data_IF_589657262047
#
_entry.id   IF_589657262047
#
_cell.length_a   1.000
_cell.length_b   1.000
_cell.length_c   1.000
_cell.angle_alpha   90.00
_cell.angle_beta   90.00
_cell.angle_gamma   90.00
#
_symmetry.space_group_name_H-M   'P 1'
#
loop_
_entity.id
_entity.type
_entity.pdbx_description
1 polymer ?
#
# COMPACT_ATOMS: atom_id res chain seq x y z
N UNK A 1 7.66 -9.12 11.92
CA UNK A 1 7.19 -10.64 12.10
C UNK A 1 5.88 -11.00 11.95
N UNK A 2 5.00 -10.19 12.64
CA UNK A 2 3.50 -10.25 12.69
C UNK A 2 2.21 -9.74 11.31
N UNK A 3 3.50 -8.87 10.39
CA UNK A 3 3.01 -8.09 9.12
C UNK A 3 2.66 -9.31 7.87
N UNK A 4 3.16 -9.99 8.10
CA UNK A 4 3.39 -11.31 7.18
C UNK A 4 2.04 -11.72 6.76
N UNK A 5 1.65 -12.07 8.34
CA UNK A 5 0.85 -13.13 8.43
C UNK A 5 -0.62 -12.97 7.82
N UNK A 6 -1.11 -11.28 7.79
CA UNK A 6 -2.71 -10.79 7.55
C UNK A 6 -2.36 -11.26 5.59
N UNK A 7 -1.20 -10.53 5.05
CA UNK A 7 -1.51 -10.50 3.63
C UNK A 7 -0.91 -12.48 3.27
N UNK A 8 -0.69 -13.03 3.87
CA UNK A 8 -0.43 -14.68 3.70
C UNK A 8 -1.54 -15.26 4.20
N UNK A 9 -2.72 -14.65 5.34
CA UNK A 9 -3.70 -14.86 5.44
C UNK A 9 -5.39 -14.54 4.04
N UNK A 10 -4.78 -13.50 3.70
CA UNK A 10 -5.54 -13.16 2.57
C UNK A 10 -5.53 -13.57 1.44
N UNK A 11 -4.05 -14.21 1.15
CA UNK A 11 -3.62 -15.29 0.08
C UNK A 11 -4.26 -16.45 0.26
N UNK A 12 -4.00 -17.16 1.71
CA UNK A 12 -4.50 -18.44 2.10
C UNK A 12 -6.26 -18.62 1.72
N UNK A 13 -7.06 -17.52 2.20
CA UNK A 13 -8.04 -17.74 1.79
C UNK A 13 -9.11 -17.20 0.43
N UNK A 14 -7.78 -16.57 -0.53
CA UNK A 14 -7.97 -16.71 -2.37
C UNK A 14 -8.01 -17.87 -2.52
N UNK A 15 -6.97 -18.75 -2.22
CA UNK A 15 -6.28 -19.94 -3.02
C UNK A 15 -7.31 -21.26 -2.63
N UNK A 16 -8.56 -20.76 -1.45
CA UNK A 16 -9.65 -22.20 -1.48
C UNK A 16 -10.73 -22.17 -2.23
N UNK A 17 -10.48 -20.60 -2.75
CA UNK A 17 -11.70 -20.43 -3.75
C UNK A 17 -12.13 -21.18 -5.26
N UNK A 18 -10.45 -21.42 -5.61
CA UNK A 18 -10.37 -21.83 -6.63
C UNK A 18 -10.35 -23.61 -7.12
N UNK A 19 -10.41 -24.12 -5.97
CA UNK A 19 -10.15 -25.71 -5.85
C UNK A 19 -11.38 -26.51 -6.28
N UNK A 20 -12.80 -25.83 -5.76
CA UNK A 20 -14.15 -26.45 -6.01
C UNK A 20 -14.77 -26.64 -7.09
N UNK A 21 -14.54 -28.16 -8.17
CA UNK A 21 -15.78 -28.59 -9.30
C UNK A 21 -16.04 -29.85 -9.06
N UNK A 22 -16.67 -30.41 -9.04
CA UNK A 22 -17.43 -32.00 -9.09
C UNK A 22 -18.94 -31.70 -8.24
N UNK A 23 -19.60 -32.37 -9.49
CA UNK A 23 -21.13 -32.50 -9.25
C UNK A 23 -21.71 -33.43 -8.62
N UNK A 24 -22.78 -33.06 -7.52
CA UNK A 24 -23.78 -34.02 -7.23
C UNK A 24 -24.89 -33.44 -6.43
N UNK A 25 -25.86 -33.10 -7.47
CA UNK A 25 -27.32 -32.34 -6.67
C UNK A 25 -28.08 -32.73 -5.60
N UNK A 26 -27.92 -33.17 -4.15
CA UNK A 26 -28.49 -33.78 -3.59
C UNK A 26 -27.88 -32.59 -2.28
N UNK A 27 -26.31 -32.05 -2.34
CA UNK A 27 -25.50 -31.09 -1.92
C UNK A 27 -26.24 -29.27 -2.20
N UNK A 28 -26.49 -29.40 -2.78
CA UNK A 28 -27.03 -28.15 -3.20
C UNK A 28 -27.68 -26.94 -1.82
N UNK A 29 -28.26 -27.23 -1.06
CA UNK A 29 -28.75 -26.70 0.32
C UNK A 29 -27.74 -26.40 0.76
N UNK A 30 -26.62 -26.91 1.16
CA UNK A 30 -25.84 -27.35 2.04
C UNK A 30 -24.25 -26.21 1.23
N UNK A 31 -24.80 -26.43 -0.05
CA UNK A 31 -23.68 -25.69 -0.68
C UNK A 31 -24.20 -23.91 -0.68
N UNK A 32 -25.30 -23.87 -0.87
CA UNK A 32 -25.64 -22.31 -1.20
C UNK A 32 -25.41 -21.81 0.39
N UNK A 33 -25.84 -22.45 1.55
CA UNK A 33 -25.22 -21.78 2.84
C UNK A 33 -24.37 -21.68 3.74
N UNK A 34 -23.18 -22.25 2.86
CA UNK A 34 -21.61 -22.62 3.15
C UNK A 34 -21.35 -21.40 2.23
N UNK A 35 -20.99 -21.42 1.16
CA UNK A 35 -20.95 -20.04 -0.05
C UNK A 35 -22.00 -18.43 0.80
N UNK A 36 -23.29 -18.88 1.13
CA UNK A 36 -23.89 -17.41 1.71
C UNK A 36 -22.37 -17.04 2.86
N UNK A 37 -22.41 -18.00 3.87
CA UNK A 37 -21.11 -17.65 5.12
C UNK A 37 -19.73 -17.74 4.75
N UNK A 38 -19.32 -17.57 3.68
CA UNK A 38 -17.98 -17.38 2.98
C UNK A 38 -18.05 -16.26 2.69
N UNK A 39 -19.21 -15.32 1.91
CA UNK A 39 -19.71 -14.57 1.42
C UNK A 39 -19.39 -13.24 2.60
N UNK A 40 -20.43 -13.51 4.19
CA UNK A 40 -20.82 -12.91 4.72
C UNK A 40 -18.76 -13.10 5.41
N UNK A 41 -18.23 -13.95 5.48
CA UNK A 41 -16.69 -13.64 5.87
C UNK A 41 -15.88 -13.28 5.31
N UNK A 42 -16.28 -13.15 3.96
CA UNK A 42 -15.42 -12.22 3.12
C UNK A 42 -15.79 -10.88 3.39
N UNK A 43 -16.93 -10.46 3.44
CA UNK A 43 -17.60 -9.27 3.74
C UNK A 43 -17.05 -8.52 5.13
N UNK A 44 -16.87 -9.44 6.08
CA UNK A 44 -16.33 -8.92 7.38
C UNK A 44 -14.74 -8.72 7.53
N UNK A 45 -13.86 -9.93 6.81
CA UNK A 45 -12.39 -9.60 6.54
C UNK A 45 -12.75 -8.12 5.48
N UNK A 46 -13.64 -7.88 4.62
CA UNK A 46 -13.46 -6.33 3.72
C UNK A 46 -13.87 -5.23 4.80
N UNK A 47 -14.58 -5.04 5.51
CA UNK A 47 -14.93 -4.78 6.48
C UNK A 47 -13.97 -3.93 7.41
N UNK A 48 -13.03 -5.29 8.00
CA UNK A 48 -12.00 -4.87 8.74
C UNK A 48 -10.66 -4.56 8.26
N UNK A 49 -10.41 -5.10 6.74
CA UNK A 49 -9.41 -5.12 5.84
C UNK A 49 -9.05 -3.88 5.46
N UNK A 50 -10.06 -2.27 5.11
CA UNK A 50 -10.12 -1.24 4.91
C UNK A 50 -10.44 -0.67 6.23
N UNK A 51 -11.07 -0.84 7.17
CA UNK A 51 -11.13 -0.37 8.19
C UNK A 51 -9.52 0.36 9.51
N UNK A 52 -8.96 -1.44 9.77
CA UNK A 52 -8.00 -1.38 10.23
C UNK A 52 -6.54 -0.58 9.65
N UNK A 53 -6.48 -0.96 8.03
CA UNK A 53 -5.10 -0.33 7.27
C UNK A 53 -5.24 1.04 7.22
N UNK A 54 -6.57 1.42 6.74
CA UNK A 54 -6.35 3.17 7.11
C UNK A 54 -6.12 3.81 8.21
N UNK A 55 -6.34 3.31 9.38
CA UNK A 55 -6.52 3.78 10.25
C UNK A 55 -5.40 3.38 11.27
N UNK A 56 -4.50 2.17 10.91
CA UNK A 56 -3.34 1.94 11.03
C UNK A 56 -2.35 2.46 10.15
N UNK A 57 -2.71 3.11 8.75
CA UNK A 57 -2.06 3.37 8.04
C UNK A 57 -1.51 5.33 8.63
N UNK A 58 -2.43 5.89 8.82
CA UNK A 58 -2.80 7.50 10.01
C UNK A 58 -2.08 7.54 10.73
N UNK A 59 -2.06 5.90 11.84
CA UNK A 59 -1.62 5.60 13.23
C UNK A 59 0.21 5.48 12.68
N UNK A 60 0.61 5.10 11.73
CA UNK A 60 1.71 4.97 11.49
C UNK A 60 2.31 6.36 10.74
N UNK A 61 2.04 6.77 10.06
CA UNK A 61 1.95 8.33 9.81
C UNK A 61 2.46 9.19 10.90
N UNK A 62 1.11 9.44 11.57
CA UNK A 62 1.36 10.36 12.33
C UNK A 62 2.58 10.31 13.72
N UNK A 63 2.75 8.65 13.85
CA UNK A 63 3.58 8.17 14.93
C UNK A 63 5.30 8.39 14.37
N UNK A 64 5.27 8.45 12.94
CA UNK A 64 5.93 8.67 12.57
C UNK A 64 6.58 10.29 12.18
N UNK A 65 5.82 10.69 12.09
CA UNK A 65 5.74 11.93 12.34
C UNK A 65 6.54 12.98 13.49
N UNK A 66 5.67 12.36 14.48
CA UNK A 66 5.79 12.80 16.17
C UNK A 66 6.88 12.54 16.46
N UNK A 67 7.91 11.20 15.61
CA UNK A 67 9.20 10.74 16.39
C UNK A 67 10.19 11.56 15.38
N UNK A 68 9.92 11.47 14.28
CA UNK A 68 10.69 12.74 13.27
C UNK A 68 10.54 14.08 14.27
N UNK A 69 10.17 14.86 13.91
CA UNK A 69 9.31 16.00 14.53
C UNK A 69 10.81 16.51 15.74
N UNK A 70 10.74 15.83 17.10
CA UNK A 70 11.69 15.96 18.25
C UNK A 70 13.24 16.02 17.52
N UNK A 71 13.70 15.01 16.80
CA UNK A 71 15.02 15.42 16.50
C UNK A 71 15.59 16.58 15.51
N UNK A 72 14.13 16.60 14.28
CA UNK A 72 14.40 17.34 13.46
C UNK A 72 14.78 18.79 13.83
N UNK A 73 13.71 19.03 15.38
CA UNK A 73 13.55 20.42 15.20
C UNK A 73 14.92 20.59 15.87
N UNK A 74 15.30 20.24 17.22
CA UNK A 74 16.15 20.35 17.89
C UNK A 74 17.89 20.27 16.63
N UNK A 75 18.03 20.03 15.74
CA UNK A 75 18.80 19.67 14.59
C UNK A 75 18.38 21.17 13.56
N UNK A 76 17.30 21.79 13.31
CA UNK A 76 17.30 22.66 12.46
C UNK A 76 18.25 24.14 13.34
N UNK A 77 18.10 23.98 14.49
CA UNK A 77 18.76 24.87 15.17
C UNK A 77 19.78 24.48 15.36
N UNK A 78 20.93 23.86 14.83
CA UNK A 78 22.63 23.05 14.60
C UNK A 78 22.81 23.56 12.87
N UNK A 79 22.25 22.75 12.40
CA UNK A 79 22.67 22.52 11.24
C UNK A 79 21.80 23.61 9.65
N UNK A 80 20.94 24.47 10.37
CA UNK A 80 20.44 25.26 9.48
C UNK A 80 19.31 25.26 8.32
N UNK A 81 18.86 25.48 7.66
CA UNK A 81 17.65 25.85 6.69
C UNK A 81 17.47 24.61 5.55
N UNK A 82 18.82 24.26 5.26
CA UNK A 82 19.33 23.09 3.78
C UNK A 82 18.39 21.70 4.46
N UNK A 83 19.11 21.44 5.65
CA UNK A 83 18.52 20.21 6.14
C UNK A 83 16.84 19.76 6.50
N UNK A 84 16.40 20.73 6.51
CA UNK A 84 14.69 21.33 6.55
C UNK A 84 13.87 20.64 5.24
N UNK A 85 14.97 21.95 4.61
CA UNK A 85 14.64 21.98 2.90
C UNK A 85 14.65 20.44 2.78
N UNK A 86 15.08 19.37 2.67
CA UNK A 86 15.12 18.55 2.56
C UNK A 86 14.20 16.85 2.73
N UNK A 87 13.79 17.32 4.38
CA UNK A 87 12.77 16.23 4.97
C UNK A 87 11.48 17.13 4.28
N UNK A 88 11.31 18.33 4.11
CA UNK A 88 10.25 18.74 3.74
C UNK A 88 9.69 18.17 2.22
N UNK A 89 11.32 18.33 1.31
CA UNK A 89 11.09 17.64 0.34
C UNK A 89 10.65 16.45 0.20
N UNK A 90 11.31 15.50 0.87
CA UNK A 90 11.19 13.92 1.04
C UNK A 90 9.14 13.83 1.71
N UNK A 91 9.60 14.66 2.44
CA UNK A 91 7.43 14.44 3.48
C UNK A 91 6.65 14.83 2.13
N UNK A 92 6.90 15.90 1.35
CA UNK A 92 6.15 16.52 0.20
C UNK A 92 5.91 15.50 -1.00
N UNK A 93 6.85 14.75 -1.52
CA UNK A 93 6.88 14.13 -2.37
C UNK A 93 6.41 12.68 -2.21
N UNK A 94 6.35 12.29 -0.69
CA UNK A 94 5.51 10.88 -0.24
C UNK A 94 4.02 11.46 -0.06
N UNK A 95 3.77 12.94 -0.10
CA UNK A 95 2.43 12.68 0.56
C UNK A 95 1.93 12.36 -1.19
N UNK A 96 2.55 13.00 -1.62
CA UNK A 96 2.00 13.23 -3.50
C UNK A 96 1.45 11.99 -3.97
N UNK A 97 2.50 10.96 -3.97
CA UNK A 97 2.27 9.95 -4.14
C UNK A 97 1.15 9.21 -3.74
N UNK A 98 1.16 9.09 -2.03
CA UNK A 98 0.25 8.64 -1.25
C UNK A 98 -1.50 9.22 -1.64
N UNK A 99 -1.10 10.42 -1.95
CA UNK A 99 -2.60 11.24 -2.35
C UNK A 99 -2.78 10.41 -4.00
N UNK A 100 -2.03 10.19 -4.99
CA UNK A 100 -2.15 9.58 -6.35
C UNK A 100 -2.59 7.89 -5.53
N UNK A 101 -2.02 7.41 -5.07
CA UNK A 101 -2.20 6.09 -4.53
C UNK A 101 -3.99 5.88 -3.91
N UNK A 102 -4.40 7.11 -3.39
CA UNK A 102 -5.55 7.04 -2.38
C UNK A 102 -6.63 7.55 -3.75
N UNK A 103 -6.77 8.37 -4.42
CA UNK A 103 -7.34 8.53 -5.83
C UNK A 103 -7.42 6.98 -6.73
N UNK A 104 -6.22 6.08 -6.47
CA UNK A 104 -7.00 5.30 -7.70
C UNK A 104 -7.51 3.92 -6.60
N UNK A 105 -7.67 4.21 -5.10
CA UNK A 105 -8.60 3.52 -4.39
C UNK A 105 -9.96 4.09 -4.59
N UNK A 106 -10.08 5.64 -4.22
CA UNK A 106 -11.38 5.67 -4.39
C UNK A 106 -12.26 5.78 -6.02
N UNK A 107 -11.32 5.59 -6.91
CA UNK A 107 -12.02 5.48 -8.25
C UNK A 107 -11.99 3.75 -8.15
N UNK A 108 -11.92 2.84 -7.83
CA UNK A 108 -11.90 1.13 -7.60
C UNK A 108 -13.27 1.45 -6.82
N UNK A 109 -13.01 2.29 -5.62
CA UNK A 109 -14.06 1.85 -4.98
C UNK A 109 -15.85 2.95 -5.65
N UNK A 110 -15.53 3.86 -6.20
CA UNK A 110 -16.61 4.05 -6.56
C UNK A 110 -17.11 3.58 -8.10
N UNK A 111 -16.12 2.69 -9.03
CA UNK A 111 -16.99 2.10 -9.80
C UNK A 111 -17.68 0.68 -9.21
N UNK A 112 -17.00 0.29 -8.39
CA UNK A 112 -17.47 -1.05 -7.82
C UNK A 112 -18.81 -0.71 -6.77
N UNK A 113 -19.82 0.69 -7.47
CA UNK A 113 -20.93 0.70 -6.55
C UNK A 113 -20.92 1.63 -5.07
N UNK A 114 -19.24 2.29 -5.22
CA UNK A 114 -19.12 2.70 -3.39
C UNK A 114 -19.60 2.12 -2.41
N UNK A 115 -19.97 3.09 -1.32
CA UNK A 115 -20.02 2.19 0.10
C UNK A 115 -21.58 1.68 -0.09
N UNK A 116 -21.69 0.63 0.73
CA UNK A 116 -22.83 0.15 1.22
C UNK A 116 -23.23 0.53 2.42
N UNK A 117 -24.39 1.54 2.26
CA UNK A 117 -24.97 2.46 3.56
C UNK A 117 -25.12 1.75 4.95
N UNK A 118 -25.46 0.46 4.51
CA UNK A 118 -26.35 -0.41 5.87
C UNK A 118 -24.59 -1.25 6.70
N UNK A 119 -23.60 -1.56 6.11
CA UNK A 119 -22.17 -2.30 6.34
C UNK A 119 -21.68 -1.52 6.23
N UNK A 120 -21.37 -0.18 5.76
CA UNK A 120 -20.03 0.24 5.50
C UNK A 120 -18.92 -0.28 4.56
N UNK A 121 -19.30 -0.99 4.10
CA UNK A 121 -18.30 -1.71 3.02
C UNK A 121 -18.43 -1.79 1.32
N UNK A 122 -17.17 -1.89 1.02
CA UNK A 122 -17.33 -1.76 -0.78
C UNK A 122 -18.90 -2.38 -1.09
N UNK A 123 -19.81 -1.85 -1.91
CA UNK A 123 -20.83 -2.30 -2.49
C UNK A 123 -20.51 -3.97 -3.17
N UNK A 124 -19.31 -3.92 -4.16
CA UNK A 124 -19.02 -5.13 -4.74
C UNK A 124 -17.62 -5.16 -4.45
N UNK A 125 -17.07 -6.03 -3.42
CA UNK A 125 -15.69 -6.36 -3.03
C UNK A 125 -15.27 -7.55 -3.69
N UNK A 126 -15.82 -8.25 -4.55
CA UNK A 126 -15.65 -9.31 -4.95
C UNK A 126 -15.41 -9.27 -6.89
N UNK A 127 -15.74 -8.02 -7.27
CA UNK A 127 -15.98 -7.52 -8.60
C UNK A 127 -14.45 -7.43 -9.19
N UNK A 128 -14.06 -8.08 -9.87
CA UNK A 128 -12.99 -8.58 -10.74
C UNK A 128 -12.78 -7.80 -11.78
N UNK A 129 -13.83 -7.27 -12.89
CA UNK A 129 -13.73 -6.46 -13.79
C UNK A 129 -13.57 -4.89 -13.76
N UNK A 130 -14.13 -4.31 -12.83
CA UNK A 130 -13.94 -3.02 -12.55
C UNK A 130 -12.38 -2.94 -12.30
N UNK A 131 -11.89 -3.80 -11.68
CA UNK A 131 -9.98 -3.91 -11.42
C UNK A 131 -9.35 -3.83 -12.96
N UNK A 132 -9.47 -4.50 -13.56
CA UNK A 132 -9.34 -5.17 -15.13
C UNK A 132 -9.02 -3.89 -15.84
N UNK A 133 -11.11 -3.20 -15.79
CA UNK A 133 -11.02 -1.73 -16.99
C UNK A 133 -10.04 -0.89 -15.84
N UNK A 134 -10.18 -0.31 -14.77
CA UNK A 134 -9.15 0.35 -14.17
C UNK A 134 -8.18 0.61 -14.02
N UNK A 135 -7.19 -0.56 -13.36
CA UNK A 135 -5.89 -0.89 -13.57
C UNK A 135 -5.08 -1.41 -14.94
N UNK A 136 -5.85 -2.29 -16.16
CA UNK A 136 -5.26 -2.92 -17.01
C UNK A 136 -5.64 -1.98 -17.98
N UNK A 137 -6.65 -2.40 -18.35
CA UNK A 137 -7.17 -1.28 -19.41
C UNK A 137 -7.44 0.43 -19.83
N UNK A 138 -7.44 0.45 -18.54
CA UNK A 138 -6.66 2.26 -18.61
C UNK A 138 -5.37 2.43 -18.49
N UNK A 139 -4.63 1.62 -18.50
CA UNK A 139 -3.04 1.46 -17.89
C UNK A 139 -2.93 1.75 -16.36
N UNK A 140 -3.81 2.28 -15.65
CA UNK A 140 -3.39 3.03 -14.54
C UNK A 140 -2.19 2.30 -13.29
N UNK A 141 -2.14 0.47 -13.65
CA UNK A 141 -1.48 0.01 -12.85
C UNK A 141 0.19 -0.16 -13.46
N UNK A 142 0.38 0.67 -14.84
CA UNK A 142 1.57 0.81 -15.44
C UNK A 142 2.30 2.10 -15.10
N UNK A 143 1.28 3.31 -14.65
CA UNK A 143 1.17 4.67 -14.23
C UNK A 143 1.57 4.45 -13.16
N UNK A 144 1.44 3.80 -12.23
CA UNK A 144 1.64 3.41 -10.40
C UNK A 144 2.94 2.71 -10.04
N UNK A 145 3.51 2.24 -11.20
CA UNK A 145 4.78 1.40 -11.27
C UNK A 145 6.13 2.16 -11.72
N UNK A 146 5.69 3.35 -12.63
CA UNK A 146 5.91 4.34 -12.94
C UNK A 146 6.42 5.25 -11.71
N UNK A 147 5.58 5.44 -11.25
CA UNK A 147 5.66 6.60 -10.01
C UNK A 147 5.93 5.98 -8.58
N UNK A 148 5.82 4.63 -8.03
CA UNK A 148 6.49 3.81 -7.24
C UNK A 148 8.38 4.02 -7.68
N UNK A 149 8.64 3.94 -9.01
CA UNK A 149 10.22 3.50 -9.31
C UNK A 149 10.78 5.10 -9.82
N UNK A 150 9.71 5.76 -9.38
CA UNK A 150 10.35 7.24 -9.88
C UNK A 150 10.23 7.66 -8.42
N UNK A 151 9.98 7.92 -7.44
CA UNK A 151 10.07 7.59 -6.12
C UNK A 151 11.13 7.03 -5.49
N UNK A 152 11.10 5.42 -5.64
CA UNK A 152 12.52 5.43 -5.19
C UNK A 152 13.63 6.05 -5.55
N UNK A 153 13.27 5.95 -7.01
CA UNK A 153 14.71 6.67 -7.41
C UNK A 153 15.00 8.09 -6.96
N UNK A 154 14.10 9.08 -6.87
CA UNK A 154 14.02 10.06 -5.90
C UNK A 154 15.16 9.94 -4.95
N UNK A 155 14.69 9.07 -3.69
CA UNK A 155 15.07 8.75 -3.09
C UNK A 155 16.61 8.40 -2.94
N UNK A 156 16.87 7.39 -3.77
CA UNK A 156 18.06 7.02 -4.04
C UNK A 156 19.03 7.75 -4.86
N UNK A 157 18.89 8.79 -5.47
CA UNK A 157 19.56 10.01 -6.03
C UNK A 157 20.41 11.14 -5.13
N UNK A 158 19.13 11.05 -3.90
CA UNK A 158 19.21 11.67 -2.66
C UNK A 158 20.12 11.53 -1.60
N UNK A 159 20.38 9.65 -1.73
CA UNK A 159 20.58 8.89 -0.63
C UNK A 159 22.30 8.76 -0.99
N UNK A 160 22.60 8.65 -2.45
CA UNK A 160 23.88 8.44 -2.98
C UNK A 160 25.09 9.56 -2.72
N UNK A 161 24.52 10.56 -2.42
CA UNK A 161 25.09 11.32 -1.94
C UNK A 161 25.82 11.68 -0.50
N UNK A 162 24.75 10.50 -0.03
CA UNK A 162 24.94 10.56 1.50
C UNK A 162 26.12 9.17 2.02
N UNK A 163 26.62 8.11 0.59
CA UNK A 163 27.44 7.31 1.20
C UNK A 163 26.22 6.00 1.67
N UNK A 164 24.54 6.01 1.18
CA UNK A 164 24.03 4.86 1.68
C UNK A 164 23.54 4.05 0.72
N UNK A 165 23.62 2.91 1.34
CA UNK A 165 22.89 1.70 0.20
C UNK A 165 22.16 1.86 -0.70
N UNK A 166 21.02 1.31 -1.65
CA UNK A 166 20.59 2.02 -2.58
C UNK A 166 18.73 0.96 -2.26
N UNK A 167 17.64 2.24 -2.10
CA UNK A 167 16.58 1.16 -1.50
C UNK A 167 16.42 0.23 -2.60
N UNK A 168 15.81 -0.73 -2.73
CA UNK A 168 15.58 -1.48 -3.39
C UNK A 168 14.01 -1.07 -4.01
N UNK A 169 13.90 -1.33 -5.57
CA UNK A 169 12.45 -0.47 -6.09
C UNK A 169 11.36 -1.35 -5.15
N UNK A 170 10.21 -0.59 -5.01
CA UNK A 170 9.12 -0.63 -4.65
C UNK A 170 8.00 -2.39 -5.00
N UNK A 171 8.52 -2.32 -6.35
CA UNK A 171 7.83 -3.10 -7.55
C UNK A 171 8.88 -4.13 -7.24
N UNK A 172 8.89 -5.54 -6.97
CA UNK A 172 9.31 -6.62 -6.72
C UNK A 172 9.65 -7.28 -7.82
N UNK A 173 8.33 -7.36 -8.86
CA UNK A 173 8.86 -7.93 -10.37
C UNK A 173 9.75 -7.61 -11.28
N UNK A 174 11.06 -8.52 -11.80
CA UNK A 174 11.66 -8.53 -12.23
C UNK A 174 11.53 -9.05 -13.81
N UNK A 175 9.91 -9.48 -13.51
CA UNK A 175 8.49 -10.05 -15.08
C UNK A 175 8.36 -8.77 -15.46
N UNK A 176 7.81 -9.21 -16.72
CA UNK A 176 7.17 -8.24 -17.79
C UNK A 176 5.84 -7.46 -17.42
N UNK A 177 5.58 -7.65 -16.56
CA UNK A 177 3.88 -7.14 -16.56
C UNK A 177 3.14 -7.30 -14.92
N UNK A 178 3.82 -5.63 -14.05
CA UNK A 178 3.44 -5.40 -13.20
C UNK A 178 2.01 -5.41 -13.18
N UNK A 179 1.03 -4.41 -13.77
CA UNK A 179 -0.06 -4.40 -13.96
C UNK A 179 -0.66 -6.30 -14.06
N UNK A 180 -0.24 -7.15 -14.91
CA UNK A 180 -1.25 -8.46 -14.50
C UNK A 180 -0.09 -8.80 -13.01
N UNK A 181 0.38 -8.80 -12.78
CA UNK A 181 0.98 -9.76 -11.61
C UNK A 181 -0.16 -9.25 -10.10
N UNK A 182 -0.25 -7.69 -10.48
CA UNK A 182 -1.25 -7.26 -8.95
C UNK A 182 -2.29 -6.88 -9.46
N UNK A 183 -3.34 -7.55 -10.68
CA UNK A 183 -4.23 -6.59 -10.71
C UNK A 183 -5.17 -7.33 -11.68
N UNK A 184 -4.56 -8.43 -12.77
CA UNK A 184 -5.28 -9.45 -13.68
C UNK A 184 -6.31 -10.12 -12.63
N UNK A 185 -7.10 -10.16 -12.81
CA UNK A 185 -8.46 -11.17 -12.60
C UNK A 185 -8.45 -10.94 -10.73
N UNK A 186 -7.66 -9.74 -10.32
CA UNK A 186 -8.38 -9.39 -9.07
C UNK A 186 -9.40 -8.94 -8.97
N UNK A 187 -9.95 -9.47 -7.23
CA UNK A 187 -11.25 -8.90 -7.02
C UNK A 187 -10.86 -6.96 -6.58
N UNK A 188 -11.61 -6.18 -6.02
CA UNK A 188 -12.00 -4.92 -5.75
C UNK A 188 -11.25 -5.05 -4.18
N UNK A 189 -11.26 -5.69 -3.48
CA UNK A 189 -11.05 -6.31 -1.91
C UNK A 189 -9.36 -5.99 -2.09
N UNK A 190 -9.05 -7.30 -2.80
CA UNK A 190 -7.60 -7.04 -2.90
C UNK A 190 -6.51 -6.61 -3.68
N UNK A 191 -7.21 -5.72 -4.79
CA UNK A 191 -7.04 -4.31 -5.48
C UNK A 191 -6.63 -3.51 -4.33
N UNK A 192 -7.57 -3.13 -3.71
CA UNK A 192 -7.62 -2.29 -2.28
C UNK A 192 -6.42 -2.62 -1.50
N UNK A 193 -6.28 -3.55 -1.40
CA UNK A 193 -5.49 -4.37 -0.22
C UNK A 193 -3.90 -3.70 -0.45
N UNK A 194 -3.74 -4.30 -1.41
CA UNK A 194 -2.47 -3.98 -2.74
C UNK A 194 -1.93 -2.23 -2.37
N UNK A 195 -2.60 -1.51 -3.18
CA UNK A 195 -2.73 -0.51 -3.16
C UNK A 195 -2.61 0.19 -1.62
N UNK A 196 -3.10 -0.18 -0.73
CA UNK A 196 -2.59 0.11 0.71
C UNK A 196 -1.36 -0.84 0.79
N UNK A 197 -0.98 -1.54 0.70
CA UNK A 197 0.22 -2.14 0.60
C UNK A 197 1.29 -1.13 0.01
N UNK A 198 1.17 -0.70 -0.77
CA UNK A 198 2.52 0.05 -1.55
C UNK A 198 2.05 1.97 -0.67
N UNK A 199 1.25 2.08 -0.19
CA UNK A 199 1.26 3.43 0.64
C UNK A 199 2.24 3.17 1.39
N UNK A 200 1.75 1.79 2.20
CA UNK A 200 2.76 1.79 3.65
C UNK A 200 4.30 1.76 3.17
N UNK A 201 4.26 1.09 1.85
CA UNK A 201 5.76 1.03 1.79
C UNK A 201 6.21 2.42 1.38
N UNK A 202 5.56 3.24 0.70
CA UNK A 202 5.60 4.71 0.28
C UNK A 202 6.38 5.39 1.85
N UNK A 203 5.42 5.15 2.80
CA UNK A 203 5.65 5.70 4.15
C UNK A 203 6.99 5.03 5.03
N UNK A 204 7.13 4.03 4.99
CA UNK A 204 8.56 2.85 5.17
C UNK A 204 9.57 3.95 4.79
N UNK A 205 9.58 3.84 3.37
CA UNK A 205 10.72 4.65 2.76
C UNK A 205 10.77 5.93 3.38
N UNK A 206 9.81 6.51 3.23
CA UNK A 206 9.88 8.37 3.99
C UNK A 206 10.53 8.02 5.36
N UNK A 207 10.18 7.30 6.57
CA UNK A 207 10.90 7.25 7.18
C UNK A 207 12.41 6.93 7.24
N UNK A 208 12.69 5.78 6.35
CA UNK A 208 14.12 5.51 6.57
C UNK A 208 14.82 6.27 5.94
N UNK A 209 14.32 7.10 5.13
CA UNK A 209 14.88 8.21 4.47
C UNK A 209 15.40 9.49 5.42
N UNK A 210 14.14 9.69 6.13
CA UNK A 210 14.34 10.75 7.14
C UNK A 210 15.64 10.41 8.21
N UNK A 211 15.00 9.09 8.63
CA UNK A 211 16.21 8.47 9.63
C UNK A 211 17.69 8.72 9.30
N UNK A 212 17.62 8.05 8.03
CA UNK A 212 19.01 8.11 7.44
C UNK A 212 20.05 9.58 6.81
N UNK A 213 19.16 10.87 6.72
CA UNK A 213 19.40 11.78 6.26
C UNK A 213 19.94 12.38 8.31
N UNK A 214 18.70 12.56 9.08
CA UNK A 214 19.16 12.53 10.14
C UNK A 214 20.77 11.71 10.86
N UNK A 215 21.04 10.70 10.97
CA UNK A 215 22.35 9.83 10.73
C UNK A 215 23.29 10.50 9.93
N UNK A 216 23.30 10.71 9.03
CA UNK A 216 24.54 11.58 8.14
C UNK A 216 24.68 12.78 9.01
N UNK A 217 24.15 13.80 9.23
CA UNK A 217 24.12 14.79 10.10
C UNK A 217 24.64 14.52 11.68
N UNK A 218 24.44 13.14 11.88
CA UNK A 218 25.10 12.81 13.55
C UNK A 218 26.44 12.26 13.38
N UNK A 219 26.78 11.40 12.24
CA UNK A 219 28.33 11.48 11.95
C UNK A 219 29.25 12.38 11.52
N UNK A 220 28.73 13.52 11.07
CA UNK A 220 29.55 14.38 10.81
C UNK A 220 30.31 15.21 11.84
N UNK A 221 30.17 14.80 12.95
CA UNK A 221 30.28 15.16 14.17
C UNK A 221 31.34 14.44 15.32
N UNK A 222 31.61 13.38 13.89
CA UNK A 222 32.73 12.45 14.39
C UNK A 222 34.15 12.76 13.86
N UNK A 223 35.08 13.82 15.34
CA UNK A 223 36.32 14.23 14.86
C UNK A 223 37.63 13.04 13.56
N UNK A 224 37.39 14.02 12.65
CA UNK A 224 39.01 13.33 12.23
C UNK A 224 40.04 13.43 12.99
#
# INVERSE_FOLDING_TARGET
MKHSIYILLAFLAVTTLNSCNSPNQQHQLSEADSLKQLILDLKDASHLLEVNLGRQLLREKKHGDIMLERPVLVRHRKHGGSFWKEVVRIKKTSHQLNGEIMQLQQTLIKRSGGFSIKTHSVMFPLETEQVRLCMITENNANVLKYQLDKYVKFLNDRYARLGVGKLPLLTLTKDKDFAHTYFDNTPVILALAYLTHFQNMVINYQKKAIIQVISYLTDETAPL
#
